data_IF_907907535652
#
_entry.id   IF_907907535652
#
_cell.length_a   1.000
_cell.length_b   1.000
_cell.length_c   1.000
_cell.angle_alpha   90.00
_cell.angle_beta   90.00
_cell.angle_gamma   90.00
#
_symmetry.space_group_name_H-M   'P 1'
#
loop_
_entity.id
_entity.type
_entity.pdbx_description
1 polymer ?
#
# COMPACT_ATOMS: atom_id res chain seq x y z
N UNK A 1 -1.94 -29.72 -14.27
CA UNK A 1 -1.24 -29.09 -13.33
C UNK A 1 -1.32 -28.87 -12.13
N UNK A 2 -0.61 -29.26 -11.02
CA UNK A 2 -0.94 -28.88 -9.56
C UNK A 2 -0.54 -27.43 -9.36
N UNK A 3 -1.38 -26.49 -9.33
CA UNK A 3 -1.49 -25.30 -8.59
C UNK A 3 -0.32 -25.43 -7.37
N UNK A 4 1.05 -25.46 -7.32
CA UNK A 4 1.63 -24.88 -6.20
C UNK A 4 0.85 -23.83 -5.15
N UNK A 5 0.37 -23.98 -4.45
CA UNK A 5 -0.17 -23.10 -3.80
C UNK A 5 0.92 -22.09 -3.14
N UNK A 6 1.03 -20.67 -3.91
CA UNK A 6 2.03 -20.09 -3.24
C UNK A 6 1.67 -19.81 -1.74
N UNK A 7 2.70 -19.75 -0.93
CA UNK A 7 2.85 -19.47 0.41
C UNK A 7 2.14 -18.54 0.45
N UNK A 8 1.24 -17.77 1.72
CA UNK A 8 0.59 -16.47 1.67
C UNK A 8 0.83 -16.67 3.42
N UNK A 9 1.25 -15.33 4.05
CA UNK A 9 0.99 -14.86 5.01
C UNK A 9 -0.66 -14.79 6.19
N UNK A 10 -0.43 -14.28 6.86
CA UNK A 10 -1.78 -13.78 7.64
C UNK A 10 -1.91 -12.38 6.98
N UNK A 11 -3.56 -11.88 6.90
CA UNK A 11 -3.99 -10.53 6.23
C UNK A 11 -3.24 -9.01 6.29
N UNK A 12 -2.98 -9.38 7.65
CA UNK A 12 -2.23 -8.36 7.98
C UNK A 12 -0.52 -8.17 7.78
N UNK A 13 0.08 -9.16 7.82
CA UNK A 13 1.43 -9.29 7.10
C UNK A 13 1.17 -8.79 5.67
N UNK A 14 0.65 -9.31 4.94
CA UNK A 14 0.77 -9.48 3.46
C UNK A 14 0.53 -7.74 3.24
N UNK A 15 -0.53 -7.36 4.07
CA UNK A 15 -1.06 -5.65 3.85
C UNK A 15 0.16 -4.83 4.43
N UNK A 16 1.08 -5.53 5.28
CA UNK A 16 1.78 -3.98 5.59
C UNK A 16 3.22 -4.30 4.71
N UNK A 17 3.48 -5.51 4.13
CA UNK A 17 4.18 -5.64 2.71
C UNK A 17 3.81 -5.26 1.52
N UNK A 18 2.45 -5.04 1.29
CA UNK A 18 2.26 -4.44 -0.14
C UNK A 18 1.99 -3.19 -0.23
N UNK A 19 1.38 -2.69 1.27
CA UNK A 19 0.98 -1.29 1.18
C UNK A 19 1.79 -0.21 1.78
N UNK A 20 2.23 0.58 0.37
CA UNK A 20 3.13 1.30 0.41
C UNK A 20 2.45 2.86 1.04
N UNK A 21 3.12 3.58 2.02
CA UNK A 21 2.41 4.46 2.59
C UNK A 21 3.13 6.04 1.82
N UNK A 22 2.89 6.39 1.37
CA UNK A 22 3.47 7.90 0.63
C UNK A 22 3.61 8.78 1.79
N UNK A 23 5.14 8.92 1.78
CA UNK A 23 5.72 10.18 2.89
C UNK A 23 5.28 11.58 2.82
N UNK A 24 4.82 12.46 3.89
CA UNK A 24 4.26 13.85 3.61
C UNK A 24 5.34 14.39 3.18
N UNK A 25 6.96 13.97 3.90
CA UNK A 25 7.97 14.79 3.41
C UNK A 25 9.27 13.64 2.58
N UNK A 26 9.60 13.73 1.25
CA UNK A 26 10.36 13.23 1.16
C UNK A 26 11.67 12.68 2.13
N UNK A 27 11.97 13.61 2.87
CA UNK A 27 12.86 13.51 4.18
C UNK A 27 12.56 12.64 5.57
N UNK A 28 11.35 11.95 5.24
CA UNK A 28 10.60 11.55 6.19
C UNK A 28 10.30 12.38 7.36
N UNK A 29 9.72 11.52 8.53
CA UNK A 29 8.86 12.29 10.04
C UNK A 29 10.19 14.21 10.60
N UNK A 30 9.38 14.83 10.24
CA UNK A 30 10.24 15.73 11.07
C UNK A 30 10.55 15.52 12.27
N UNK A 31 12.28 15.43 12.71
CA UNK A 31 12.68 15.51 13.71
C UNK A 31 13.36 14.16 14.18
N UNK A 32 13.29 13.08 12.84
CA UNK A 32 13.54 11.32 12.93
C UNK A 32 15.30 11.52 13.52
N UNK A 33 15.67 10.55 14.38
CA UNK A 33 17.50 10.60 14.44
C UNK A 33 17.19 9.67 13.48
N UNK A 34 16.79 9.05 12.86
CA UNK A 34 17.35 8.15 11.52
C UNK A 34 17.96 9.02 9.99
N UNK A 35 18.96 8.71 9.85
CA UNK A 35 19.25 9.23 8.44
C UNK A 35 19.21 10.83 8.75
N UNK A 36 19.98 10.93 10.00
CA UNK A 36 19.81 12.60 10.18
C UNK A 36 21.38 13.42 9.32
N UNK A 37 22.39 13.04 8.72
CA UNK A 37 23.02 13.06 7.94
C UNK A 37 23.42 12.05 6.52
N UNK A 38 22.27 11.43 6.36
CA UNK A 38 22.17 10.67 4.98
C UNK A 38 21.67 11.56 3.92
N UNK A 39 21.64 11.78 2.81
CA UNK A 39 21.15 12.50 1.67
C UNK A 39 19.58 11.27 1.21
N UNK A 40 18.91 12.07 1.23
CA UNK A 40 17.16 11.37 1.35
C UNK A 40 17.36 10.44 0.13
N UNK A 41 16.65 9.52 0.04
CA UNK A 41 16.50 8.73 -1.66
C UNK A 41 15.20 7.76 -1.01
N UNK A 42 13.99 8.34 -2.29
CA UNK A 42 13.02 7.83 -2.12
C UNK A 42 13.14 6.38 -2.28
N UNK A 43 12.36 5.68 -2.51
CA UNK A 43 11.88 3.87 -2.39
C UNK A 43 13.39 3.43 -2.79
N UNK A 44 13.76 2.99 -1.26
CA UNK A 44 15.37 2.49 -1.67
C UNK A 44 15.94 1.21 -2.73
N UNK A 45 14.46 0.20 -2.31
CA UNK A 45 13.73 -1.29 -3.09
C UNK A 45 13.35 -0.83 -4.46
N UNK A 46 13.19 -1.81 -5.43
CA UNK A 46 12.44 -2.27 -6.62
C UNK A 46 10.83 -2.36 -5.99
N UNK A 47 9.84 -2.22 -7.07
CA UNK A 47 8.96 -2.83 -6.58
C UNK A 47 8.27 -4.46 -6.33
N UNK A 48 7.90 -5.04 -5.19
CA UNK A 48 7.53 -6.60 -5.58
C UNK A 48 6.60 -6.53 -5.61
N UNK A 49 5.78 -7.69 -6.39
CA UNK A 49 4.79 -7.96 -6.79
C UNK A 49 3.67 -8.09 -5.88
N UNK A 50 2.70 -7.13 -6.25
CA UNK A 50 1.90 -6.86 -5.01
C UNK A 50 1.52 -5.10 -4.46
N UNK A 51 2.84 -5.29 -4.20
CA UNK A 51 2.97 -3.77 -3.83
C UNK A 51 2.25 -2.75 -4.27
N UNK A 52 1.21 -1.78 -3.73
CA UNK A 52 0.95 -0.70 -4.56
C UNK A 52 0.68 0.20 -3.62
N UNK A 53 1.13 1.98 -3.96
CA UNK A 53 0.81 3.26 -2.85
C UNK A 53 -0.59 3.07 -2.47
N UNK A 54 -1.39 3.32 -1.56
CA UNK A 54 -2.23 3.61 -0.89
C UNK A 54 -2.64 5.28 -0.83
N UNK A 55 -3.71 5.82 -1.26
CA UNK A 55 -3.82 7.03 -1.50
C UNK A 55 -4.28 7.42 -0.16
N UNK A 56 -4.61 8.89 0.48
CA UNK A 56 -4.87 9.23 1.35
C UNK A 56 -6.88 9.20 1.26
N UNK A 57 -7.32 9.18 0.23
CA UNK A 57 -8.89 9.45 -0.23
C UNK A 57 -9.37 8.35 -0.59
N UNK A 58 -8.74 7.01 0.00
CA UNK A 58 -9.25 5.45 -0.28
C UNK A 58 -10.43 5.19 0.69
N UNK A 59 -10.78 3.93 0.80
CA UNK A 59 -11.74 3.65 1.78
C UNK A 59 -10.74 3.20 2.75
N UNK A 60 -11.04 3.50 4.09
CA UNK A 60 -10.81 3.12 5.36
C UNK A 60 -10.30 1.76 5.34
N UNK A 61 -11.64 1.11 4.96
CA UNK A 61 -12.04 -0.44 5.01
C UNK A 61 -12.00 -1.03 3.76
N UNK A 62 -11.12 -1.43 2.86
CA UNK A 62 -11.44 -1.67 1.41
C UNK A 62 -11.95 -3.29 1.42
N UNK A 63 -11.72 -4.00 2.54
CA UNK A 63 -12.46 -5.23 2.65
C UNK A 63 -13.85 -5.40 2.42
N UNK A 64 -14.27 -4.45 3.26
CA UNK A 64 -15.63 -3.95 3.52
C UNK A 64 -16.56 -3.43 2.47
N UNK A 65 -15.78 -2.78 1.74
CA UNK A 65 -16.46 -1.95 0.05
C UNK A 65 -16.35 -3.15 -1.35
N UNK A 66 -15.60 -3.97 -0.92
CA UNK A 66 -15.06 -5.41 -1.78
C UNK A 66 -16.05 -5.64 -2.69
N UNK A 67 -16.44 -5.44 -3.99
CA UNK A 67 -17.63 -5.77 -4.56
C UNK A 67 -19.11 -4.80 -4.44
N UNK A 68 -19.06 -4.03 -3.84
CA UNK A 68 -20.01 -2.78 -3.15
C UNK A 68 -20.04 -1.94 -4.41
N UNK A 69 -20.92 -1.91 -5.33
CA UNK A 69 -20.59 -0.88 -6.48
C UNK A 69 -21.58 0.77 -5.96
N UNK A 70 -20.95 1.89 -5.29
CA UNK A 70 -21.47 3.25 -5.49
C UNK A 70 -22.50 3.00 -6.14
N UNK A 71 -24.28 3.46 -5.92
CA UNK A 71 -25.01 4.08 -6.34
C UNK A 71 -25.32 4.93 -7.27
N UNK A 72 -24.00 5.77 -7.71
CA UNK A 72 -23.82 6.90 -8.46
C UNK A 72 -23.32 7.02 -9.51
N UNK A 73 -24.14 7.27 -10.33
CA UNK A 73 -23.62 6.56 -12.18
C UNK A 73 -22.67 7.31 -12.21
N UNK A 74 -21.60 6.52 -12.83
CA UNK A 74 -20.21 7.17 -13.23
C UNK A 74 -19.22 6.73 -12.20
N UNK A 75 -19.87 6.22 -11.14
CA UNK A 75 -19.01 5.87 -10.43
C UNK A 75 -17.66 4.81 -10.46
N UNK A 76 -16.38 4.97 -10.23
CA UNK A 76 -15.24 3.82 -10.36
C UNK A 76 -15.41 2.80 -10.37
N UNK A 77 -15.65 1.39 -10.97
CA UNK A 77 -15.78 0.40 -10.49
C UNK A 77 -14.82 0.02 -9.32
N UNK A 78 -15.69 -0.47 -8.22
CA UNK A 78 -14.79 -1.26 -7.00
C UNK A 78 -13.15 -2.24 -7.40
N UNK A 79 -12.58 -2.10 -7.19
CA UNK A 79 -11.24 -2.52 -7.25
C UNK A 79 -11.31 -3.81 -6.09
#
# INVERSE_FOLDING_TARGET
>A
MKEESKYQDFSNVEAQREKIIPEDLPEGPYGSPFHAKSPVQNKSTPWEEGQHSISASSYENKSLHKGQQRKDPGSHPPK
#
